data_IF_693931213261
#
_entry.id   IF_693931213261
#
_cell.length_a   1.000
_cell.length_b   1.000
_cell.length_c   1.000
_cell.angle_alpha   90.00
_cell.angle_beta   90.00
_cell.angle_gamma   90.00
#
_symmetry.space_group_name_H-M   'P 1'
#
loop_
_entity.id
_entity.type
_entity.pdbx_description
1 polymer ?
#
# COMPACT_ATOMS: atom_id res chain seq x y z
N UNK A 1 -6.01 17.39 -0.88
CA UNK A 1 -5.82 17.09 0.51
C UNK A 1 -4.76 17.48 1.28
N UNK A 2 -5.00 17.47 2.87
CA UNK A 2 -3.77 18.24 3.29
C UNK A 2 -2.22 17.56 3.23
N UNK A 3 -1.88 18.35 2.45
CA UNK A 3 -0.04 17.37 2.43
C UNK A 3 0.72 17.75 3.77
N UNK A 4 0.41 18.15 4.81
CA UNK A 4 1.44 18.44 6.11
C UNK A 4 0.70 17.13 6.73
N UNK A 5 -0.51 16.97 7.03
CA UNK A 5 -1.13 15.84 7.66
C UNK A 5 -1.03 14.49 7.16
N UNK A 6 -0.56 14.51 5.66
CA UNK A 6 -0.44 13.12 5.37
C UNK A 6 0.81 12.44 5.59
N UNK A 7 1.77 13.54 5.52
CA UNK A 7 3.33 13.54 5.63
C UNK A 7 3.87 13.18 7.43
N UNK A 8 2.69 13.67 8.42
CA UNK A 8 2.93 13.52 9.68
C UNK A 8 1.80 12.52 10.54
N UNK A 9 1.35 12.08 9.67
CA UNK A 9 0.55 10.75 9.80
C UNK A 9 1.28 8.96 9.03
N UNK A 10 2.79 9.37 9.00
CA UNK A 10 3.48 8.76 7.76
C UNK A 10 2.76 7.74 6.88
N UNK A 11 2.40 8.58 5.84
CA UNK A 11 1.63 8.49 4.47
C UNK A 11 0.68 6.79 5.02
N UNK A 12 -0.06 7.17 6.24
CA UNK A 12 -1.18 5.69 6.50
C UNK A 12 -2.08 6.64 6.25
N UNK A 13 -3.36 6.07 5.66
CA UNK A 13 -4.37 6.73 4.90
C UNK A 13 -5.64 6.67 5.89
N UNK A 14 -5.70 5.43 6.91
CA UNK A 14 -6.35 5.16 8.11
C UNK A 14 -6.10 6.11 9.18
N UNK A 15 -4.75 6.30 9.18
CA UNK A 15 -4.43 7.32 9.97
C UNK A 15 -4.96 8.89 9.98
N UNK A 16 -4.73 9.07 9.12
CA UNK A 16 -5.02 10.48 8.18
C UNK A 16 -6.81 10.51 8.14
N UNK A 17 -7.31 9.74 7.82
CA UNK A 17 -8.79 9.73 8.00
C UNK A 17 -9.27 9.93 9.62
N UNK A 18 -8.71 9.40 10.15
CA UNK A 18 -8.86 9.55 11.63
C UNK A 18 -8.48 11.17 12.03
N UNK A 19 -7.67 12.06 11.75
CA UNK A 19 -6.92 12.53 12.30
C UNK A 19 -7.75 13.98 11.34
N UNK A 20 -8.15 13.98 10.22
CA UNK A 20 -8.58 15.32 9.36
C UNK A 20 -9.47 15.91 10.25
N UNK A 21 -9.63 17.27 10.23
CA UNK A 21 -10.60 17.57 11.08
C UNK A 21 -11.95 17.42 10.26
N UNK A 22 -13.42 17.25 11.09
CA UNK A 22 -14.76 17.13 10.74
C UNK A 22 -14.91 18.40 9.56
N UNK A 23 -14.28 19.94 9.89
CA UNK A 23 -14.68 21.12 9.19
C UNK A 23 -13.57 21.06 7.81
N UNK A 24 -12.47 20.15 7.51
CA UNK A 24 -12.32 19.53 6.48
C UNK A 24 -12.78 19.11 6.00
N UNK A 25 -13.04 17.86 6.17
CA UNK A 25 -14.27 16.87 5.94
C UNK A 25 -15.55 18.08 4.74
N UNK A 26 -15.89 18.39 5.44
CA UNK A 26 -16.91 19.70 4.46
C UNK A 26 -16.76 20.47 3.70
N UNK A 27 -15.94 21.02 4.19
CA UNK A 27 -14.70 21.79 2.58
C UNK A 27 -14.63 20.77 1.91
N UNK A 28 -13.88 20.24 1.95
CA UNK A 28 -13.37 18.97 0.90
C UNK A 28 -14.86 18.22 0.03
N UNK A 29 -16.18 18.51 0.84
CA UNK A 29 -17.57 17.95 0.37
C UNK A 29 -17.89 18.90 -0.99
N UNK A 30 -17.53 20.15 -0.57
CA UNK A 30 -18.29 21.26 -1.20
C UNK A 30 -17.43 21.24 -2.50
N UNK A 31 -16.30 20.97 -2.31
CA UNK A 31 -14.86 21.75 -3.67
C UNK A 31 -15.13 20.48 -4.75
N UNK A 32 -15.60 21.33 -5.57
CA UNK A 32 -15.91 20.99 -6.69
C UNK A 32 -14.29 20.26 -7.28
N UNK A 33 -13.67 21.24 -7.42
CA UNK A 33 -12.43 20.58 -7.92
C UNK A 33 -11.89 18.74 -7.29
N UNK A 34 -11.65 18.94 -5.92
CA UNK A 34 -11.52 17.84 -5.24
C UNK A 34 -12.21 16.76 -5.72
N UNK A 35 -14.01 17.09 -5.92
CA UNK A 35 -14.82 16.10 -5.96
C UNK A 35 -14.23 15.25 -7.52
N UNK A 36 -14.12 15.95 -8.44
CA UNK A 36 -13.63 15.61 -9.63
C UNK A 36 -12.39 14.73 -9.42
N UNK A 37 -11.47 15.22 -9.05
CA UNK A 37 -10.40 14.52 -9.39
C UNK A 37 -10.41 13.17 -8.21
N UNK A 38 -11.54 13.02 -7.30
CA UNK A 38 -11.78 12.13 -6.08
C UNK A 38 -12.43 11.27 -7.15
N UNK A 39 -13.37 11.27 -8.09
CA UNK A 39 -14.32 10.68 -9.21
C UNK A 39 -13.07 9.90 -10.15
N UNK A 40 -12.45 10.62 -10.88
CA UNK A 40 -11.71 10.41 -11.89
C UNK A 40 -10.70 8.90 -11.23
N UNK A 41 -10.25 9.42 -10.05
CA UNK A 41 -9.41 7.94 -8.74
C UNK A 41 -10.45 7.02 -8.92
N UNK A 42 -11.88 7.16 -8.65
CA UNK A 42 -12.73 5.89 -8.23
C UNK A 42 -13.03 5.31 -9.57
N UNK A 43 -13.15 5.87 -10.63
CA UNK A 43 -13.20 5.49 -11.98
C UNK A 43 -12.22 4.72 -12.76
N UNK A 44 -10.74 4.94 -12.42
CA UNK A 44 -9.62 4.79 -12.91
C UNK A 44 -9.03 3.09 -12.06
N UNK A 45 -9.81 2.98 -10.76
CA UNK A 45 -9.68 2.22 -9.89
C UNK A 45 -11.11 0.92 -10.31
N UNK A 46 -11.82 1.33 -10.42
CA UNK A 46 -13.37 0.69 -10.95
C UNK A 46 -12.70 -0.29 -12.66
N UNK A 47 -12.36 0.60 -12.89
CA UNK A 47 -12.07 -0.11 -14.31
C UNK A 47 -10.56 -0.60 -14.20
N UNK A 48 -9.85 -0.83 -13.24
CA UNK A 48 -8.82 -1.47 -13.16
C UNK A 48 -8.93 -2.83 -12.44
N UNK A 49 -9.89 -2.52 -11.17
CA UNK A 49 -10.42 -4.13 -10.92
C UNK A 49 -11.21 -4.65 -11.94
N UNK A 50 -12.03 -4.54 -12.82
CA UNK A 50 -13.09 -5.15 -13.75
C UNK A 50 -12.38 -5.54 -15.27
N UNK A 51 -11.63 -5.08 -15.69
CA UNK A 51 -10.94 -4.93 -16.76
C UNK A 51 -10.34 -6.31 -16.32
N UNK A 52 -10.07 -7.51 -17.52
CA UNK A 52 -10.09 -8.76 -18.19
C UNK A 52 -8.19 -8.80 -17.63
N UNK A 53 -7.82 -9.16 -16.77
CA UNK A 53 -6.35 -9.00 -16.28
C UNK A 53 -5.27 -10.16 -17.49
N UNK A 54 -4.04 -9.65 -17.67
CA UNK A 54 -3.48 -10.55 -18.57
C UNK A 54 -3.55 -11.80 -18.28
N UNK A 55 -3.66 -12.31 -17.13
CA UNK A 55 -3.77 -14.23 -16.98
C UNK A 55 -5.15 -14.64 -17.66
N UNK A 56 -6.14 -13.62 -17.56
CA UNK A 56 -7.79 -14.07 -17.73
C UNK A 56 -7.62 -14.24 -19.75
N UNK A 57 -6.92 -13.32 -20.34
CA UNK A 57 -6.56 -13.00 -21.94
C UNK A 57 -6.11 -14.28 -22.03
N UNK A 58 -4.89 -14.73 -21.44
CA UNK A 58 -4.20 -15.42 -22.16
C UNK A 58 -4.62 -16.94 -21.39
N UNK A 59 -5.42 -17.10 -20.46
CA UNK A 59 -5.96 -18.65 -20.20
C UNK A 59 -7.63 -18.33 -19.99
N UNK A 60 -9.02 -17.86 -21.18
CA UNK A 60 -9.83 -17.92 -20.98
C UNK A 60 -10.94 -19.25 -20.02
N UNK A 61 -10.26 -20.33 -20.45
CA UNK A 61 -11.14 -21.55 -20.08
C UNK A 61 -10.51 -22.90 -19.38
N UNK A 62 -9.24 -21.63 -18.71
CA UNK A 62 -8.54 -22.91 -18.19
C UNK A 62 -9.11 -22.55 -16.59
N UNK A 63 -8.32 -23.96 -15.59
CA UNK A 63 -8.18 -24.13 -14.27
C UNK A 63 -7.45 -22.83 -13.64
N UNK A 64 -7.83 -22.02 -12.82
CA UNK A 64 -7.58 -20.31 -11.95
C UNK A 64 -6.82 -21.54 -10.73
N UNK A 65 -5.25 -22.08 -11.17
CA UNK A 65 -4.35 -22.68 -9.58
C UNK A 65 -4.37 -21.68 -8.74
N UNK A 66 -4.78 -21.62 -7.80
CA UNK A 66 -4.43 -21.20 -6.67
C UNK A 66 -3.22 -20.95 -6.24
N UNK A 67 -1.94 -19.60 -6.49
CA UNK A 67 -0.51 -19.85 -5.55
C UNK A 67 -0.49 -19.75 -4.27
N UNK A 68 -0.45 -20.57 -3.58
CA UNK A 68 0.43 -19.73 -2.46
C UNK A 68 2.05 -19.16 -2.32
N UNK A 69 1.89 -17.80 -1.94
CA UNK A 69 3.60 -17.48 -2.05
C UNK A 69 3.72 -17.14 -0.36
N UNK A 70 5.01 -17.84 0.01
CA UNK A 70 5.28 -17.95 1.41
C UNK A 70 6.68 -17.16 1.52
N UNK A 71 6.42 -16.05 2.43
CA UNK A 71 7.65 -15.42 2.65
C UNK A 71 7.68 -14.85 3.83
N UNK A 72 8.77 -14.76 4.78
CA UNK A 72 9.16 -14.29 6.05
C UNK A 72 8.66 -12.43 6.25
N UNK A 73 8.55 -11.88 4.97
CA UNK A 73 8.88 -10.10 4.76
C UNK A 73 8.01 -9.88 3.76
N UNK A 74 7.43 -8.83 3.81
CA UNK A 74 6.51 -8.22 2.52
C UNK A 74 6.61 -6.62 2.34
N UNK A 75 7.58 -5.73 1.99
CA UNK A 75 7.88 -4.27 1.00
C UNK A 75 6.23 -4.40 0.33
N UNK A 76 5.26 -4.10 1.12
CA UNK A 76 4.04 -3.54 0.57
C UNK A 76 3.70 -2.20 0.41
N UNK A 77 4.12 -1.35 1.52
CA UNK A 77 3.72 -0.51 1.39
C UNK A 77 4.60 0.41 2.87
N UNK A 78 5.11 1.67 2.96
CA UNK A 78 6.25 2.13 3.56
C UNK A 78 5.71 2.29 5.12
N UNK A 79 3.91 1.98 5.21
CA UNK A 79 3.53 2.43 6.34
C UNK A 79 2.93 1.17 7.67
N UNK A 80 3.73 -0.29 6.24
CA UNK A 80 3.17 -1.18 7.40
C UNK A 80 5.41 -2.07 7.24
N UNK A 81 5.39 -1.45 8.76
CA UNK A 81 7.03 -1.93 8.72
C UNK A 81 7.39 -3.24 9.30
N UNK A 82 6.79 -4.07 8.22
CA UNK A 82 6.94 -5.75 8.09
C UNK A 82 8.04 -6.36 6.94
N UNK A 83 9.20 -5.79 6.85
CA UNK A 83 10.17 -5.80 6.30
C UNK A 83 11.68 -5.24 7.03
N UNK A 84 12.54 -5.82 7.02
CA UNK A 84 13.93 -5.23 7.19
C UNK A 84 14.99 -5.12 6.26
N UNK A 85 14.53 -5.73 5.29
CA UNK A 85 15.74 -5.56 4.03
C UNK A 85 15.71 -6.31 2.69
N UNK A 86 16.60 -5.89 2.17
CA UNK A 86 16.23 -6.55 -0.04
C UNK A 86 15.39 -7.29 -0.08
N UNK A 87 14.60 -8.34 0.68
CA UNK A 87 14.20 -9.48 0.68
C UNK A 87 12.82 -9.19 0.66
N UNK A 88 12.53 -8.42 1.90
CA UNK A 88 11.09 -7.96 1.96
C UNK A 88 10.56 -7.17 0.45
N UNK A 89 11.34 -6.28 0.20
CA UNK A 89 11.07 -5.45 -1.41
C UNK A 89 10.90 -6.28 -2.40
N UNK A 90 11.60 -7.00 -2.32
CA UNK A 90 11.44 -8.06 -3.49
C UNK A 90 10.31 -8.90 -3.61
N UNK A 91 9.96 -9.46 -2.09
CA UNK A 91 8.42 -10.13 -2.09
C UNK A 91 7.37 -9.18 -2.29
N UNK A 92 7.09 -7.82 -2.21
CA UNK A 92 6.68 -6.38 -2.18
C UNK A 92 6.40 -6.52 -3.95
N UNK A 93 7.41 -6.50 -4.51
CA UNK A 93 7.60 -6.29 -5.99
C UNK A 93 6.76 -7.76 -6.95
N UNK A 94 7.01 -8.67 -6.14
CA UNK A 94 6.65 -9.91 -6.77
C UNK A 94 5.14 -9.79 -6.76
N UNK A 95 4.04 -9.44 -5.63
CA UNK A 95 3.32 -9.69 -5.51
C UNK A 95 2.36 -8.52 -6.33
N UNK A 96 3.00 -7.27 -5.99
CA UNK A 96 3.16 -6.47 -6.95
C UNK A 96 2.16 -6.78 -8.63
N UNK A 97 3.65 -7.22 -8.98
CA UNK A 97 3.52 -7.37 -10.61
C UNK A 97 2.91 -8.98 -10.60
N UNK A 98 2.31 -9.76 -9.46
CA UNK A 98 1.31 -10.86 -9.80
C UNK A 98 0.14 -9.92 -9.58
N UNK A 99 -0.59 -9.02 -9.18
CA UNK A 99 -1.64 -8.52 -8.48
C UNK A 99 -1.86 -7.89 -10.61
N UNK A 100 -0.60 -6.99 -11.34
CA UNK A 100 -0.80 -6.15 -12.51
C UNK A 100 -0.88 -7.25 -13.41
N UNK A 101 -0.01 -8.76 -13.39
CA UNK A 101 -0.79 -9.57 -13.90
C UNK A 101 -1.93 -10.17 -13.95
N UNK A 102 -2.36 -10.18 -12.78
CA UNK A 102 -3.63 -11.06 -12.43
C UNK A 102 -3.45 -12.29 -12.58
N UNK A 103 -2.32 -12.36 -11.96
CA UNK A 103 -2.26 -14.31 -11.10
C UNK A 103 -3.13 -14.23 -10.27
N UNK A 104 -3.69 -15.71 -10.17
CA UNK A 104 -4.48 -15.91 -8.68
C UNK A 104 -3.20 -16.59 -8.15
N UNK A 105 -2.76 -15.42 -6.70
CA UNK A 105 -1.61 -15.31 -6.08
C UNK A 105 -2.01 -15.23 -4.54
N UNK A 106 -1.54 -15.89 -3.71
CA UNK A 106 -1.88 -15.32 -2.09
C UNK A 106 -0.65 -15.73 -1.59
N UNK A 107 -0.51 -14.17 -1.04
CA UNK A 107 1.03 -14.21 -0.11
C UNK A 107 0.59 -14.00 1.19
N UNK A 108 1.49 -15.19 1.65
CA UNK A 108 1.10 -15.66 2.82
C UNK A 108 2.58 -15.64 4.21
N UNK A 109 2.37 -14.44 4.70
CA UNK A 109 3.45 -14.21 6.07
C UNK A 109 3.49 -13.79 7.21
N UNK A 110 4.38 -13.71 7.94
CA UNK A 110 3.96 -12.97 9.49
C UNK A 110 3.33 -11.52 9.63
N UNK A 111 2.83 -11.70 10.33
CA UNK A 111 2.63 -10.03 10.91
C UNK A 111 3.02 -9.73 12.13
N UNK A 112 4.44 -9.22 11.93
CA UNK A 112 5.18 -8.86 13.41
C UNK A 112 4.54 -7.46 14.12
N UNK A 113 4.42 -7.46 15.21
CA UNK A 113 3.52 -6.77 15.93
C UNK A 113 4.55 -5.67 16.23
N UNK A 114 6.18 -5.95 16.80
CA UNK A 114 7.47 -5.16 16.45
C UNK A 114 8.03 -5.18 15.15
N UNK A 115 7.58 -4.15 14.56
CA UNK A 115 8.18 -4.03 12.96
C UNK A 115 9.54 -3.68 13.34
N UNK A 116 10.63 -3.58 12.13
CA UNK A 116 11.56 -3.50 12.43
C UNK A 116 12.18 -1.79 12.38
N UNK A 117 13.16 -1.78 13.39
CA UNK A 117 13.96 -0.71 13.79
C UNK A 117 13.63 0.67 13.08
N UNK A 118 13.35 1.47 13.64
CA UNK A 118 13.19 2.73 12.80
C UNK A 118 14.61 3.43 13.02
N UNK A 119 15.39 3.48 12.33
CA UNK A 119 16.81 4.17 12.29
C UNK A 119 16.70 6.03 12.83
N UNK A 120 17.10 5.88 13.74
CA UNK A 120 17.32 7.57 13.95
C UNK A 120 18.93 7.82 13.74
N UNK A 121 18.90 9.34 13.06
CA UNK A 121 20.79 9.26 12.62
C UNK A 121 20.91 10.76 13.55
N UNK A 122 21.60 10.56 14.97
CA UNK A 122 21.36 11.82 15.28
C UNK A 122 23.06 12.88 14.74
N UNK A 123 22.40 14.27 15.28
CA UNK A 123 23.54 15.17 14.26
C UNK A 123 25.38 14.60 14.22
N UNK A 124 25.31 13.96 15.48
CA UNK A 124 27.16 13.37 15.57
C UNK A 124 27.45 12.22 14.31
N UNK A 125 26.13 11.99 13.31
CA UNK A 125 26.48 10.66 12.35
C UNK A 125 26.10 9.27 12.84
N UNK A 126 26.17 9.40 13.82
CA UNK A 126 25.33 7.98 14.80
C UNK A 126 24.76 7.45 14.36
N UNK A 127 24.14 6.26 14.26
CA UNK A 127 23.00 5.45 14.29
C UNK A 127 22.44 5.31 15.73
N UNK A 128 21.12 5.86 15.96
CA UNK A 128 20.68 5.62 17.80
C UNK A 128 19.46 4.32 17.34
N UNK A 129 19.11 3.81 18.14
CA UNK A 129 18.64 2.63 18.63
C UNK A 129 17.33 3.20 19.69
N UNK A 130 16.57 4.05 19.65
CA UNK A 130 15.16 4.23 20.60
C UNK A 130 15.09 2.42 21.36
N UNK A 131 15.44 2.52 22.42
CA UNK A 131 14.77 1.35 23.67
C UNK A 131 12.98 1.16 23.70
#
# INVERSE_FOLDING_TARGET
MDSDLWDSCGHNPVKLLGTISQKRLEELAENKGFLCQLNRVSEKLKNYLHSPSWFEKVNPTGEKPLIAYFSAEYGIHECLPIYSGGLGGLAGDYLKSASDLGIPLVGVGLLYQKGYFRQYLNIDGWTVTPC
#
